data_IF_796264297683
#
_entry.id   IF_796264297683
#
_cell.length_a   1.000
_cell.length_b   1.000
_cell.length_c   1.000
_cell.angle_alpha   90.00
_cell.angle_beta   90.00
_cell.angle_gamma   90.00
#
_symmetry.space_group_name_H-M   'P 1'
#
loop_
_entity.id
_entity.type
_entity.pdbx_description
1 polymer ?
#
# COMPACT_ATOMS: atom_id res chain seq x y z
N UNK A 1 -4.56 -24.06 -8.62
CA UNK A 1 -2.83 -23.19 -8.91
C UNK A 1 -3.41 -21.55 -8.03
N UNK A 2 -4.44 -21.15 -8.74
CA UNK A 2 -5.02 -19.62 -8.63
C UNK A 2 -5.49 -19.44 -7.34
N UNK A 3 -6.33 -21.16 -6.58
CA UNK A 3 -6.98 -20.80 -5.62
C UNK A 3 -5.62 -20.44 -4.20
N UNK A 4 -4.62 -20.93 -4.74
CA UNK A 4 -3.46 -21.37 -3.95
C UNK A 4 -2.73 -19.76 -3.54
N UNK A 5 -2.80 -19.34 -4.76
CA UNK A 5 -2.05 -17.91 -5.01
C UNK A 5 -2.77 -17.00 -4.50
N UNK A 6 -4.47 -16.64 -4.44
CA UNK A 6 -5.07 -16.30 -3.66
C UNK A 6 -4.99 -16.46 -2.26
N UNK A 7 -5.13 -17.65 -1.60
CA UNK A 7 -4.78 -17.22 -0.48
C UNK A 7 -3.21 -17.35 0.23
N UNK A 8 -2.61 -17.12 -0.42
CA UNK A 8 -0.80 -16.77 -0.13
C UNK A 8 -0.99 -15.14 -0.20
N UNK A 9 -1.73 -15.02 -1.09
CA UNK A 9 -1.88 -13.08 -1.50
C UNK A 9 -2.66 -12.49 0.00
N UNK A 10 -3.67 -13.32 0.26
CA UNK A 10 -4.43 -13.14 1.57
C UNK A 10 -3.30 -12.83 2.68
N UNK A 11 -2.97 -13.88 3.19
CA UNK A 11 -2.04 -14.27 4.39
C UNK A 11 -1.02 -13.10 4.46
N UNK A 12 -0.55 -12.49 2.98
CA UNK A 12 0.55 -11.96 2.82
C UNK A 12 0.06 -10.51 3.50
N UNK A 13 -1.16 -9.95 2.85
CA UNK A 13 -1.55 -8.71 2.71
C UNK A 13 -2.06 -8.41 4.57
N UNK A 14 -2.53 -9.39 5.06
CA UNK A 14 -2.30 -9.45 7.15
C UNK A 14 -1.20 -8.92 7.08
N UNK A 15 0.10 -10.03 7.38
CA UNK A 15 0.65 -9.27 8.03
C UNK A 15 1.64 -8.17 7.69
N UNK A 16 1.12 -7.76 5.93
CA UNK A 16 1.91 -6.34 5.87
C UNK A 16 1.04 -5.47 6.53
N UNK A 17 -0.15 -5.19 6.84
CA UNK A 17 -0.85 -4.25 7.04
C UNK A 17 -0.33 -4.40 9.36
N UNK A 18 -0.12 -5.74 9.92
CA UNK A 18 0.04 -6.05 11.20
C UNK A 18 1.50 -5.14 11.37
N UNK A 19 2.26 -4.84 9.78
CA UNK A 19 3.81 -4.76 9.73
C UNK A 19 3.83 -3.35 9.87
N UNK A 20 2.93 -2.54 9.29
CA UNK A 20 2.81 -0.77 9.40
C UNK A 20 2.14 -0.71 10.75
N UNK A 21 1.41 -1.38 11.48
CA UNK A 21 0.78 -0.64 11.99
C UNK A 21 1.05 -0.46 13.35
N UNK A 22 1.17 1.16 14.19
CA UNK A 22 1.83 1.07 15.13
C UNK A 22 2.93 1.27 15.22
N UNK A 23 4.05 1.31 13.45
CA UNK A 23 5.64 0.88 13.41
C UNK A 23 5.80 2.62 12.49
N UNK A 24 7.16 2.52 12.74
CA UNK A 24 8.00 3.58 12.08
C UNK A 24 8.28 2.89 10.84
N UNK A 25 8.02 4.09 9.41
CA UNK A 25 8.28 3.72 8.36
C UNK A 25 9.02 4.70 7.42
N UNK A 26 10.30 4.81 7.25
CA UNK A 26 10.75 5.37 6.26
C UNK A 26 10.99 6.84 7.41
N UNK A 27 11.00 6.61 8.91
CA UNK A 27 10.55 8.17 9.80
C UNK A 27 9.23 8.58 9.98
N UNK A 28 8.49 7.89 9.69
CA UNK A 28 6.78 8.73 10.11
C UNK A 28 6.54 7.51 10.91
N UNK A 29 5.96 7.63 11.83
CA UNK A 29 4.84 6.67 12.85
C UNK A 29 3.55 7.17 12.62
N UNK A 30 3.26 5.38 11.96
CA UNK A 30 1.70 4.98 11.55
C UNK A 30 0.74 4.56 12.53
N UNK A 31 -0.82 4.68 12.27
CA UNK A 31 -1.42 4.42 13.25
C UNK A 31 -1.97 2.76 12.53
N UNK A 32 -3.08 2.29 12.77
CA UNK A 32 -3.95 1.33 12.52
C UNK A 32 -3.98 1.60 10.73
N UNK A 33 -2.94 0.11 10.35
CA UNK A 33 -3.40 -0.09 9.18
C UNK A 33 -4.14 -1.01 8.47
N UNK A 34 -5.05 -0.34 7.67
CA UNK A 34 -6.61 -1.11 6.93
C UNK A 34 -6.61 -1.56 5.68
N UNK A 35 -7.33 -2.31 5.30
CA UNK A 35 -7.86 -2.73 4.04
C UNK A 35 -8.67 -1.74 4.24
N UNK A 36 -9.05 -1.11 2.22
CA UNK A 36 -9.68 -0.44 2.08
C UNK A 36 -10.65 -0.63 0.73
N UNK A 37 -11.91 -0.55 0.42
CA UNK A 37 -12.60 -0.59 -0.58
C UNK A 37 -13.97 0.20 -0.32
N UNK A 38 -13.92 0.67 -2.32
CA UNK A 38 -15.32 2.10 -2.13
C UNK A 38 -15.23 2.03 -3.32
N UNK A 39 -16.59 2.87 -3.86
CA UNK A 39 -16.24 3.62 -5.06
C UNK A 39 -16.07 5.10 -4.69
N UNK A 40 -15.07 5.43 -5.89
CA UNK A 40 -14.46 6.98 -5.91
C UNK A 40 -15.06 7.61 -7.34
N UNK A 41 -15.26 8.58 -6.93
CA UNK A 41 -15.38 9.74 -8.18
C UNK A 41 -13.63 10.19 -9.15
N UNK A 42 -13.76 10.23 -10.30
CA UNK A 42 -12.56 10.56 -10.61
C UNK A 42 -12.78 12.50 -11.39
N UNK A 43 -12.18 13.11 -11.84
CA UNK A 43 -12.14 14.40 -12.35
C UNK A 43 -13.28 14.78 -12.99
N UNK A 44 -13.95 13.62 -14.03
CA UNK A 44 -15.02 13.99 -14.72
C UNK A 44 -16.37 13.26 -14.09
N UNK A 45 -16.26 12.90 -12.62
CA UNK A 45 -16.88 12.15 -11.81
C UNK A 45 -17.59 11.29 -12.29
N UNK A 46 -16.56 10.08 -12.96
CA UNK A 46 -17.37 9.21 -12.93
C UNK A 46 -17.01 8.07 -12.23
N UNK A 47 -17.68 7.24 -11.57
CA UNK A 47 -17.51 5.91 -10.60
C UNK A 47 -16.66 5.04 -11.09
N UNK A 48 -15.86 5.03 -10.07
CA UNK A 48 -14.75 3.41 -9.84
C UNK A 48 -14.61 3.01 -8.59
N UNK A 49 -14.46 1.84 -8.89
CA UNK A 49 -14.23 0.68 -7.51
C UNK A 49 -13.12 0.38 -7.53
N UNK A 50 -12.71 0.83 -6.67
CA UNK A 50 -11.21 1.02 -6.23
C UNK A 50 -11.06 -0.25 -4.98
N UNK A 51 -9.67 -0.83 -4.97
CA UNK A 51 -9.63 -1.56 -3.30
C UNK A 51 -8.03 -0.89 -3.03
N UNK A 52 -7.57 -1.20 -1.96
CA UNK A 52 -6.59 -0.87 -1.06
C UNK A 52 -5.89 -1.25 -0.41
N UNK A 53 -5.29 -2.49 -0.73
CA UNK A 53 -4.41 -3.42 0.67
C UNK A 53 -4.16 -3.11 1.68
N UNK A 54 -3.60 -1.69 1.90
CA UNK A 54 -3.31 -1.17 2.85
C UNK A 54 -3.08 0.16 3.03
N UNK A 55 -3.80 0.55 3.96
CA UNK A 55 -4.01 2.12 3.95
C UNK A 55 -3.62 2.54 5.29
N UNK A 56 -2.72 3.23 5.61
CA UNK A 56 -2.43 3.69 7.56
C UNK A 56 -2.31 5.35 7.51
N UNK A 57 -3.03 6.07 8.54
CA UNK A 57 -2.78 7.50 8.30
C UNK A 57 -1.38 7.78 9.56
N UNK A 58 -0.29 8.53 9.12
CA UNK A 58 0.68 9.05 10.24
C UNK A 58 -0.23 9.77 11.26
N UNK A 59 0.19 9.23 12.92
CA UNK A 59 0.19 9.75 13.86
C UNK A 59 -0.23 11.26 14.27
N UNK A 60 0.90 11.68 13.54
CA UNK A 60 0.81 13.46 12.90
C UNK A 60 -0.35 13.55 11.63
N UNK A 61 -0.97 13.06 11.21
CA UNK A 61 -1.85 13.25 10.07
C UNK A 61 -1.55 13.95 8.72
N UNK A 62 -0.28 14.02 8.65
CA UNK A 62 0.14 14.97 7.39
C UNK A 62 0.79 13.71 6.53
N UNK A 63 0.40 12.47 6.82
CA UNK A 63 0.69 11.71 5.55
C UNK A 63 0.25 10.53 5.64
N UNK A 64 -0.56 9.69 4.55
CA UNK A 64 -1.12 8.47 4.23
C UNK A 64 -0.61 7.60 3.35
N UNK A 65 -0.17 6.36 3.60
CA UNK A 65 0.81 5.10 3.29
C UNK A 65 -0.90 4.28 2.58
N UNK A 66 -0.15 4.42 1.32
CA UNK A 66 -0.93 3.55 0.37
C UNK A 66 -0.39 2.36 -0.49
N UNK A 67 -0.97 1.26 0.09
CA UNK A 67 0.09 0.04 -0.11
C UNK A 67 -0.48 -1.17 -1.12
N UNK A 68 0.24 -1.79 -1.51
CA UNK A 68 -0.24 -2.89 -2.46
C UNK A 68 0.66 -4.01 -2.36
N UNK A 69 0.05 -5.39 -2.00
CA UNK A 69 0.47 -5.78 -1.52
C UNK A 69 0.85 -7.31 -2.57
N UNK A 70 2.01 -7.76 -3.03
CA UNK A 70 1.93 -8.87 -4.12
C UNK A 70 3.20 -10.03 -3.74
N UNK A 71 2.55 -11.14 -3.46
CA UNK A 71 3.38 -12.74 -2.97
C UNK A 71 3.97 -13.04 -4.48
N UNK A 72 4.37 -12.40 -5.87
CA UNK A 72 4.75 -13.13 -6.92
C UNK A 72 6.22 -11.70 -7.03
N UNK A 73 7.04 -12.28 -7.58
CA UNK A 73 8.50 -11.81 -8.26
C UNK A 73 8.63 -11.06 -9.15
N UNK A 74 9.09 -10.30 -9.32
CA UNK A 74 9.46 -9.07 -10.51
C UNK A 74 8.37 -8.37 -11.21
N UNK A 75 7.84 -7.52 -9.85
CA UNK A 75 6.50 -6.78 -9.60
C UNK A 75 7.04 -5.51 -10.64
N UNK A 76 6.63 -4.71 -11.23
CA UNK A 76 7.08 -3.30 -11.74
C UNK A 76 6.63 -2.27 -10.73
N UNK A 77 7.31 -2.10 -10.27
CA UNK A 77 7.23 -1.04 -8.90
C UNK A 77 7.27 0.43 -9.86
N UNK A 78 7.60 1.15 -10.91
CA UNK A 78 6.72 2.27 -11.15
C UNK A 78 5.63 2.09 -11.39
N UNK A 79 4.97 0.72 -12.29
CA UNK A 79 3.60 0.62 -12.74
C UNK A 79 2.39 0.78 -11.48
N UNK A 80 3.10 0.14 -10.54
CA UNK A 80 2.70 -0.17 -9.28
C UNK A 80 2.04 1.30 -8.34
N UNK A 81 3.22 2.32 -8.39
CA UNK A 81 3.43 3.38 -7.74
C UNK A 81 1.81 4.42 -8.72
N UNK A 82 2.64 4.31 -10.36
CA UNK A 82 1.29 4.69 -10.98
C UNK A 82 -0.09 4.76 -10.18
N UNK A 83 -0.21 3.38 -10.34
CA UNK A 83 -1.84 2.69 -10.29
C UNK A 83 -2.07 3.67 -8.60
N UNK A 84 -1.28 3.10 -7.29
CA UNK A 84 -1.85 3.75 -6.54
C UNK A 84 -1.36 5.13 -5.85
N UNK A 85 -1.06 6.11 -7.24
CA UNK A 85 -1.28 7.12 -6.67
C UNK A 85 -2.46 7.76 -7.51
N UNK A 86 -2.86 7.15 -8.29
CA UNK A 86 -3.90 7.50 -9.14
C UNK A 86 -5.39 6.91 -8.00
N UNK A 87 -5.12 5.87 -7.55
CA UNK A 87 -6.21 5.72 -6.86
C UNK A 87 -6.17 6.79 -5.29
N UNK A 88 -5.00 6.99 -4.89
CA UNK A 88 -4.55 7.66 -3.80
C UNK A 88 -5.61 9.15 -4.81
N UNK A 89 -5.36 9.75 -5.49
CA UNK A 89 -6.02 10.55 -6.22
C UNK A 89 -7.47 10.99 -5.93
N UNK A 90 -7.91 9.62 -5.90
CA UNK A 90 -9.84 9.92 -5.90
C UNK A 90 -10.22 10.02 -4.66
N UNK A 91 -9.52 9.64 -3.42
CA UNK A 91 -9.49 9.02 -2.04
C UNK A 91 -9.90 10.57 -1.32
N UNK A 92 -10.77 10.95 -0.84
CA UNK A 92 -11.74 12.28 -0.33
C UNK A 92 -10.54 12.15 1.04
N UNK A 93 -10.50 11.17 2.19
CA UNK A 93 -9.72 10.86 3.17
C UNK A 93 -8.03 10.94 3.25
N UNK A 94 -7.41 11.77 1.61
CA UNK A 94 -6.08 11.90 1.08
C UNK A 94 -6.26 13.09 1.14
N UNK A 95 -6.77 13.97 0.96
CA UNK A 95 -6.73 15.26 0.31
C UNK A 95 -5.63 15.85 1.55
N UNK A 96 -5.47 16.78 0.79
CA UNK A 96 -4.60 17.65 1.63
C UNK A 96 -3.19 16.88 2.90
N UNK A 97 -3.27 15.30 2.33
CA UNK A 97 -1.91 14.82 2.68
C UNK A 97 -1.08 14.35 1.99
N UNK A 98 0.57 14.50 2.61
CA UNK A 98 1.22 13.47 1.19
C UNK A 98 0.78 11.96 1.18
N UNK A 99 0.61 11.97 0.24
CA UNK A 99 0.67 9.93 -0.22
C UNK A 99 2.00 9.66 -0.27
N UNK A 100 2.09 8.56 0.65
CA UNK A 100 3.18 7.49 0.85
C UNK A 100 2.94 6.12 -0.03
N UNK A 101 2.90 6.06 -1.16
CA UNK A 101 3.39 4.60 -2.06
C UNK A 101 4.14 3.49 -1.18
N UNK A 102 3.47 2.36 -1.00
CA UNK A 102 4.93 1.82 -0.64
C UNK A 102 4.14 0.06 -1.22
N UNK A 103 4.98 -0.70 -2.28
CA UNK A 103 4.66 -1.91 -2.58
C UNK A 103 5.39 -3.37 -1.49
N UNK A 104 4.66 -3.98 -1.12
CA UNK A 104 4.95 -4.77 -0.22
C UNK A 104 5.13 -6.25 -1.32
N UNK A 105 6.16 -6.77 -1.58
CA UNK A 105 6.99 -7.50 -2.83
C UNK A 105 7.86 -8.27 -2.56
N UNK A 106 7.86 -9.63 -3.12
CA UNK A 106 9.49 -10.31 -3.09
C UNK A 106 10.67 -9.83 -3.47
N UNK A 107 10.74 -9.18 -4.65
CA UNK A 107 11.10 -8.37 -5.12
C UNK A 107 10.64 -7.47 -6.47
N UNK A 108 11.40 -6.76 -6.60
CA UNK A 108 10.60 -5.41 -7.96
C UNK A 108 11.76 -5.52 -8.60
N UNK A 109 11.21 -5.17 -10.25
CA UNK A 109 11.85 -4.45 -11.29
C UNK A 109 11.71 -3.36 -11.27
N UNK A 110 11.86 -2.54 -12.44
CA UNK A 110 12.00 -0.81 -12.47
C UNK A 110 11.67 0.10 -11.35
N UNK A 111 12.66 -0.38 -10.16
CA UNK A 111 12.83 0.09 -9.04
C UNK A 111 12.15 1.89 -9.41
N UNK A 112 11.38 2.61 -7.99
CA UNK A 112 10.93 4.12 -8.14
C UNK A 112 11.55 4.39 -7.16
N UNK A 113 12.17 5.75 -7.37
CA UNK A 113 12.58 6.57 -6.02
C UNK A 113 11.55 7.32 -5.14
N UNK A 114 10.17 7.48 -5.79
CA UNK A 114 9.56 7.83 -4.93
C UNK A 114 8.39 7.15 -4.20
N UNK A 115 8.54 5.70 -4.42
CA UNK A 115 8.21 5.13 -3.88
C UNK A 115 8.95 3.98 -2.87
N UNK A 116 8.20 3.55 -1.84
CA UNK A 116 9.12 2.73 -0.83
C UNK A 116 8.44 0.98 -0.72
N UNK A 117 9.45 -0.04 -1.20
CA UNK A 117 9.43 -1.30 -1.50
C UNK A 117 9.80 -1.86 -0.44
N UNK A 118 9.11 -2.59 0.27
CA UNK A 118 9.17 -3.47 1.99
C UNK A 118 9.07 -4.93 1.37
N UNK A 119 9.84 -5.52 1.80
CA UNK A 119 10.28 -7.01 1.10
C UNK A 119 9.70 -7.97 2.65
N UNK A 120 9.54 -9.24 1.98
CA UNK A 120 9.39 -10.14 4.08
C UNK A 120 10.72 -10.25 4.56
N UNK A 121 11.70 -9.85 4.42
CA UNK A 121 12.83 -9.71 5.27
C UNK A 121 12.38 -8.17 6.02
N UNK A 122 12.04 -7.09 5.47
CA UNK A 122 11.85 -6.24 5.81
C UNK A 122 10.76 -6.26 7.07
N UNK A 123 9.33 -6.82 6.70
CA UNK A 123 8.12 -7.23 7.15
C UNK A 123 8.76 -7.81 8.46
N UNK A 124 9.01 -8.73 8.65
CA UNK A 124 9.72 -9.20 9.77
C UNK A 124 10.97 -8.36 10.76
N UNK A 125 11.55 -7.50 10.07
CA UNK A 125 12.35 -6.71 10.88
C UNK A 125 11.17 -5.63 11.89
N UNK A 126 10.50 -5.29 10.87
CA UNK A 126 9.05 -4.27 11.59
C UNK A 126 8.24 -5.03 12.87
N UNK A 127 8.23 -6.64 12.73
CA UNK A 127 7.08 -7.05 13.42
C UNK A 127 8.19 -7.36 14.47
N UNK A 128 9.51 -7.24 14.97
CA UNK A 128 10.17 -7.44 16.30
C UNK A 128 9.73 -6.41 17.47
#
# INVERSE_FOLDING_TARGET
QYHFNEHTSKWWEVICRDAVTGNMIDGTLYGVAKRWWGTVLDKEKKPHQIELDVVAESLDKKKILIGECKWTSGEDAVALENELRWKASMLPFAKGKEVVPVIFAKNITNKSESSLTITPEDVMELMK
#
